data_IF_841850083240
#
_entry.id   IF_841850083240
#
_cell.length_a   1.000
_cell.length_b   1.000
_cell.length_c   1.000
_cell.angle_alpha   90.00
_cell.angle_beta   90.00
_cell.angle_gamma   90.00
#
_symmetry.space_group_name_H-M   'P 1'
#
loop_
_entity.id
_entity.type
_entity.pdbx_description
1 polymer ?
#
# COMPACT_ATOMS: atom_id res chain seq x y z
N UNK A 1 11.41 -37.76 0.78
CA UNK A 1 11.85 -36.49 0.96
C UNK A 1 11.12 -35.49 -0.35
N UNK A 2 10.60 -36.04 -0.94
CA UNK A 2 9.83 -34.98 -1.93
C UNK A 2 8.14 -34.52 -1.87
N UNK A 3 7.84 -35.63 -0.26
CA UNK A 3 6.45 -35.34 0.16
C UNK A 3 6.48 -34.01 1.42
N UNK A 4 7.15 -34.25 2.15
CA UNK A 4 7.28 -33.00 3.19
C UNK A 4 7.39 -32.03 2.99
N UNK A 5 8.30 -31.21 1.60
CA UNK A 5 8.06 -30.20 1.31
C UNK A 5 7.32 -29.39 0.27
N UNK A 6 6.25 -30.25 0.10
CA UNK A 6 4.81 -29.80 -0.43
C UNK A 6 4.09 -29.86 0.78
N UNK A 7 3.82 -29.87 1.45
CA UNK A 7 3.21 -29.82 2.63
C UNK A 7 3.30 -28.76 3.75
N UNK A 8 4.75 -28.28 3.63
CA UNK A 8 5.13 -26.64 4.31
C UNK A 8 4.93 -25.70 4.02
N UNK A 9 5.51 -26.04 2.54
CA UNK A 9 5.05 -24.61 1.60
C UNK A 9 3.09 -24.43 1.20
N UNK A 10 2.15 -25.17 1.53
CA UNK A 10 1.00 -24.84 1.73
C UNK A 10 0.28 -24.74 3.00
N UNK A 11 1.25 -25.03 4.07
CA UNK A 11 1.30 -24.13 5.65
C UNK A 11 1.24 -23.09 5.61
N UNK A 12 2.63 -22.65 4.77
CA UNK A 12 2.98 -21.24 4.94
C UNK A 12 2.52 -20.30 4.73
N UNK A 13 1.78 -20.24 2.92
CA UNK A 13 0.78 -19.84 2.27
C UNK A 13 -0.53 -19.29 2.84
N UNK A 14 -0.69 -20.33 3.56
CA UNK A 14 -2.05 -20.56 4.57
C UNK A 14 -1.78 -19.25 5.45
N UNK A 15 -0.78 -19.42 6.36
CA UNK A 15 -0.53 -18.61 7.41
C UNK A 15 -0.23 -17.05 6.83
N UNK A 16 0.28 -16.64 5.93
CA UNK A 16 0.40 -15.76 5.17
C UNK A 16 -1.02 -14.90 4.69
N UNK A 17 -1.91 -15.75 4.04
CA UNK A 17 -3.62 -15.46 3.72
C UNK A 17 -3.83 -14.82 4.63
N UNK A 18 -3.88 -15.71 5.90
CA UNK A 18 -4.41 -15.17 7.29
C UNK A 18 -4.35 -14.16 8.10
N UNK A 19 -2.91 -13.83 7.85
CA UNK A 19 -2.36 -13.10 8.23
C UNK A 19 -3.11 -11.31 7.52
N UNK A 20 -2.59 -11.45 6.26
CA UNK A 20 -3.16 -10.34 5.52
C UNK A 20 -4.67 -9.60 5.87
N UNK A 21 -5.83 -10.90 5.98
CA UNK A 21 -6.71 -10.65 6.37
C UNK A 21 -7.14 -9.96 7.64
N UNK A 22 -6.55 -10.50 8.25
CA UNK A 22 -6.69 -10.25 10.08
C UNK A 22 -5.73 -8.41 10.07
N UNK A 23 -4.83 -8.00 9.21
CA UNK A 23 -4.37 -6.70 9.02
C UNK A 23 -5.30 -5.81 8.51
N UNK A 24 -6.17 -6.22 7.31
CA UNK A 24 -7.15 -5.35 6.68
C UNK A 24 -8.33 -5.24 7.27
N UNK A 25 -8.55 -6.28 8.13
CA UNK A 25 -9.51 -5.88 9.41
C UNK A 25 -9.19 -4.52 10.94
N UNK A 26 -7.99 -5.51 11.57
CA UNK A 26 -7.66 -4.24 12.15
C UNK A 26 -7.43 -2.68 11.89
N UNK A 27 -6.89 -2.67 10.29
CA UNK A 27 -6.82 -1.03 9.83
C UNK A 27 -8.01 -0.83 9.35
N UNK A 28 -8.99 -1.68 8.83
CA UNK A 28 -10.75 -0.60 8.63
C UNK A 28 -11.42 -0.39 9.96
N UNK A 29 -11.57 -1.69 11.46
CA UNK A 29 -11.46 -1.26 12.27
C UNK A 29 -11.64 0.63 12.78
N UNK A 30 -9.93 0.39 12.66
CA UNK A 30 -9.14 1.49 13.38
C UNK A 30 -9.37 3.14 12.41
N UNK A 31 -10.64 2.97 11.16
CA UNK A 31 -10.96 4.42 10.21
C UNK A 31 -12.28 4.08 10.23
N UNK A 32 -12.63 2.91 10.45
CA UNK A 32 -14.48 2.82 10.85
C UNK A 32 -15.00 2.96 9.20
N UNK A 33 -13.83 1.94 8.77
CA UNK A 33 -13.93 1.75 7.07
C UNK A 33 -14.94 0.13 6.75
N UNK A 34 -16.10 0.19 6.77
CA UNK A 34 -17.25 -0.63 7.24
C UNK A 34 -17.04 -1.80 5.30
N UNK A 35 -17.23 -3.11 5.26
CA UNK A 35 -17.46 -3.73 4.12
C UNK A 35 -15.92 -3.49 3.52
N UNK A 36 -14.88 -3.73 3.54
CA UNK A 36 -13.54 -3.88 2.96
C UNK A 36 -13.45 -5.68 2.80
N UNK A 37 -14.13 -5.91 1.66
CA UNK A 37 -14.40 -7.30 1.14
C UNK A 37 -12.53 -7.57 0.22
N UNK A 38 -12.10 -6.71 -0.28
CA UNK A 38 -11.11 -6.73 -0.72
C UNK A 38 -10.02 -5.61 -0.98
N UNK A 39 -8.70 -5.93 -0.64
CA UNK A 39 -7.44 -5.18 -0.98
C UNK A 39 -7.89 -4.64 -2.47
N UNK A 40 -7.78 -2.87 -2.99
CA UNK A 40 -7.88 -3.15 -4.25
C UNK A 40 -6.43 -3.01 -5.12
N UNK A 41 -6.20 -4.55 -5.26
CA UNK A 41 -5.13 -4.27 -5.98
C UNK A 41 -5.66 -4.91 -7.49
N UNK A 42 -5.50 -3.46 -8.15
CA UNK A 42 -5.78 -3.35 -10.05
C UNK A 42 -7.15 -3.15 -10.18
N UNK A 43 -8.72 -4.20 -10.34
CA UNK A 43 -9.59 -4.06 -11.34
C UNK A 43 -11.23 -3.50 -10.35
N UNK A 44 -11.45 -2.27 -10.66
CA UNK A 44 -13.04 -1.88 -9.95
C UNK A 44 -12.90 -0.72 -9.51
N UNK A 45 -13.60 0.52 -9.59
CA UNK A 45 -13.55 1.69 -8.94
C UNK A 45 -14.54 1.47 -7.57
N UNK A 46 -13.37 1.32 -6.58
CA UNK A 46 -14.29 2.05 -5.02
C UNK A 46 -14.42 3.88 -5.37
N UNK A 47 -14.79 4.13 -5.32
CA UNK A 47 -15.20 5.45 -4.74
C UNK A 47 -13.87 6.39 -4.55
N UNK A 48 -12.79 6.09 -5.41
CA UNK A 48 -11.79 6.80 -4.96
C UNK A 48 -11.68 8.35 -4.61
N UNK A 49 -11.55 8.62 -3.15
CA UNK A 49 -11.23 9.59 -2.65
C UNK A 49 -11.78 9.97 -1.07
N UNK A 50 -12.18 8.75 -1.01
CA UNK A 50 -12.72 8.80 0.61
C UNK A 50 -11.47 9.38 1.66
N UNK A 51 -11.10 9.98 2.71
CA UNK A 51 -10.12 10.68 3.46
C UNK A 51 -10.01 9.24 4.10
N UNK A 52 -10.89 8.23 4.60
CA UNK A 52 -10.85 7.15 5.70
C UNK A 52 -10.07 6.07 4.81
N UNK A 53 -10.10 5.68 3.51
CA UNK A 53 -9.34 5.02 3.07
C UNK A 53 -8.10 5.48 2.76
N UNK A 54 -6.99 6.38 2.23
CA UNK A 54 -6.09 6.92 2.35
C UNK A 54 -5.31 6.47 3.85
N UNK A 55 -5.88 6.64 4.68
CA UNK A 55 -6.08 6.32 6.01
C UNK A 55 -5.62 4.70 6.17
N UNK A 56 -6.59 3.84 5.95
CA UNK A 56 -6.77 2.24 5.79
C UNK A 56 -5.60 1.90 4.79
N UNK A 57 -5.01 2.33 3.58
CA UNK A 57 -3.60 2.32 2.99
C UNK A 57 -2.87 2.60 3.16
N UNK A 58 -2.30 3.83 4.48
CA UNK A 58 -1.27 4.19 5.14
C UNK A 58 -0.98 2.90 6.19
N UNK A 59 -2.17 2.60 6.90
CA UNK A 59 -1.78 1.72 7.88
C UNK A 59 -1.15 0.58 7.33
N UNK A 60 -1.99 -0.09 6.53
CA UNK A 60 -1.34 -1.11 5.91
C UNK A 60 -0.07 -1.14 5.31
N UNK A 61 0.30 -0.21 4.52
CA UNK A 61 1.85 0.36 4.12
C UNK A 61 3.08 -0.21 5.43
N UNK A 62 2.26 0.73 6.87
CA UNK A 62 3.09 0.98 7.81
C UNK A 62 3.14 -0.80 8.71
N UNK A 63 2.53 -1.60 7.99
CA UNK A 63 2.48 -3.05 8.31
C UNK A 63 3.11 -3.87 8.34
N UNK A 64 3.09 -3.34 6.62
CA UNK A 64 4.38 -3.96 5.66
C UNK A 64 5.72 -3.20 5.84
N UNK A 65 5.76 -2.39 6.37
CA UNK A 65 7.10 -1.93 6.56
C UNK A 65 7.66 -0.92 5.65
N UNK A 66 6.59 -0.41 4.92
CA UNK A 66 6.63 0.59 3.65
C UNK A 66 6.93 1.57 4.44
N UNK A 67 6.22 2.13 5.28
CA UNK A 67 5.78 3.35 5.95
C UNK A 67 6.16 3.28 7.57
N UNK A 68 7.44 4.28 8.03
CA UNK A 68 7.87 4.03 9.58
C UNK A 68 7.93 5.85 9.39
N UNK A 69 7.16 5.74 11.18
CA UNK A 69 6.88 6.92 11.43
C UNK A 69 6.31 8.22 10.80
N UNK A 70 5.26 7.45 9.94
CA UNK A 70 4.41 7.94 9.11
C UNK A 70 4.98 8.26 8.09
N UNK A 71 6.40 8.43 7.53
CA UNK A 71 6.35 8.54 5.85
C UNK A 71 7.18 7.11 5.59
N UNK A 72 7.12 7.08 4.15
CA UNK A 72 7.35 6.22 3.26
C UNK A 72 9.62 6.25 3.39
N UNK A 73 9.55 4.68 3.29
CA UNK A 73 10.81 4.28 3.27
C UNK A 73 11.14 3.81 1.56
N UNK A 74 11.64 4.77 0.74
CA UNK A 74 11.65 4.64 -0.63
C UNK A 74 12.39 3.23 -0.79
N UNK A 75 13.26 2.94 -0.28
CA UNK A 75 13.97 1.68 -0.90
C UNK A 75 12.85 0.34 -0.05
N UNK A 76 12.20 0.52 1.27
CA UNK A 76 11.19 -0.55 1.22
C UNK A 76 9.88 -0.39 -0.31
N UNK A 77 9.11 0.73 -0.40
CA UNK A 77 8.50 1.34 -1.30
C UNK A 77 8.69 0.56 -2.91
N UNK A 78 10.00 0.70 -3.63
CA UNK A 78 10.59 0.25 -4.78
C UNK A 78 10.01 -1.05 -4.50
N UNK A 79 11.12 -1.52 -3.62
CA UNK A 79 10.74 -3.54 -3.99
C UNK A 79 9.56 -3.78 -3.47
N UNK A 80 8.63 -3.02 -2.73
CA UNK A 80 7.35 -3.66 -2.53
C UNK A 80 6.55 -3.08 -4.08
N UNK A 81 6.92 -2.29 -4.57
CA UNK A 81 5.63 -1.79 -6.16
C UNK A 81 6.69 -2.39 -7.38
N UNK A 82 7.63 -2.87 -7.24
CA UNK A 82 8.69 -3.09 -8.23
C UNK A 82 7.82 -4.19 -8.90
N UNK A 83 7.36 -5.08 -8.39
CA UNK A 83 6.81 -6.35 -8.91
C UNK A 83 5.30 -6.19 -9.65
N UNK A 84 4.38 -4.94 -9.37
CA UNK A 84 3.65 -4.64 -9.84
C UNK A 84 3.03 -3.24 -10.67
N UNK A 85 4.47 -2.58 -10.97
CA UNK A 85 4.77 -1.32 -11.65
C UNK A 85 4.66 -1.64 -13.46
N UNK A 86 3.55 -0.91 -14.10
CA UNK A 86 3.89 -1.50 -15.64
C UNK A 86 5.13 -0.29 -15.98
N UNK A 87 5.63 0.33 -15.46
CA UNK A 87 6.53 1.54 -16.24
C UNK A 87 8.28 0.58 -16.23
N UNK A 88 9.19 1.00 -17.04
CA UNK A 88 10.23 0.13 -17.00
C UNK A 88 11.32 0.63 -15.36
N UNK A 89 11.93 -0.22 -14.54
CA UNK A 89 12.12 -0.11 -13.47
C UNK A 89 12.79 1.04 -12.85
N UNK A 90 13.69 2.04 -14.07
CA UNK A 90 14.34 2.91 -14.20
C UNK A 90 13.37 3.79 -13.96
N UNK A 91 12.45 4.36 -14.68
CA UNK A 91 11.49 4.84 -14.83
C UNK A 91 10.72 5.28 -13.64
N UNK A 92 10.21 3.56 -13.45
CA UNK A 92 9.47 3.85 -11.81
C UNK A 92 9.94 4.26 -10.93
N UNK A 93 11.56 3.91 -10.69
CA UNK A 93 12.48 3.99 -9.72
C UNK A 93 12.40 5.77 -9.44
N UNK A 94 12.73 6.61 -10.85
CA UNK A 94 12.52 8.14 -10.53
C UNK A 94 11.37 9.07 -9.86
N UNK A 95 10.52 7.83 -10.58
CA UNK A 95 9.14 8.23 -10.93
C UNK A 95 8.64 8.44 -8.79
N UNK A 96 9.08 7.33 -8.52
CA UNK A 96 8.78 7.14 -7.36
C UNK A 96 9.44 7.72 -6.44
N UNK A 97 10.59 8.32 -6.37
CA UNK A 97 11.49 8.79 -5.46
C UNK A 97 10.96 10.09 -5.38
N UNK A 98 10.49 11.38 -6.50
CA UNK A 98 9.80 12.22 -6.51
C UNK A 98 8.38 12.38 -5.65
N UNK A 99 7.71 11.36 -5.99
CA UNK A 99 6.26 10.93 -5.21
C UNK A 99 6.23 10.83 -4.07
N UNK A 100 7.13 9.84 -3.36
CA UNK A 100 7.73 9.51 -2.13
C UNK A 100 8.31 11.05 -1.72
N UNK A 101 9.15 11.96 -2.18
CA UNK A 101 9.52 12.81 -1.45
C UNK A 101 8.21 13.79 -0.78
N UNK A 102 7.87 14.08 -2.35
CA UNK A 102 6.59 14.92 -2.20
C UNK A 102 5.56 14.82 -0.99
N UNK A 103 5.40 13.77 -1.27
CA UNK A 103 4.43 12.51 -0.43
C UNK A 103 5.03 13.04 1.52
N UNK A 104 5.95 12.70 1.20
CA UNK A 104 6.98 12.55 2.93
C UNK A 104 6.98 14.36 3.28
N UNK A 105 6.44 15.35 2.60
CA UNK A 105 6.27 16.98 3.11
C UNK A 105 5.16 16.76 3.90
N UNK A 106 4.35 16.07 4.27
CA UNK A 106 2.70 16.05 4.58
C UNK A 106 2.62 15.55 5.86
N UNK A 107 1.79 16.26 6.84
CA UNK A 107 2.29 16.14 8.48
C UNK A 107 1.61 14.80 8.60
N UNK A 108 0.49 13.88 8.49
CA UNK A 108 -0.21 12.40 9.07
C UNK A 108 0.30 11.73 7.28
N UNK A 109 0.23 10.30 7.90
CA UNK A 109 0.63 9.18 7.03
C UNK A 109 -0.98 8.60 6.26
N UNK A 110 -2.01 9.45 6.61
CA UNK A 110 -2.81 9.15 5.15
C UNK A 110 -2.87 10.69 4.49
N UNK A 111 -2.12 11.72 5.07
CA UNK A 111 -1.65 12.87 3.69
C UNK A 111 -0.61 12.08 3.22
N UNK A 112 0.41 11.81 3.61
CA UNK A 112 1.60 11.28 2.90
C UNK A 112 0.68 10.07 1.78
N UNK A 113 0.27 9.53 2.10
CA UNK A 113 -0.37 8.37 0.89
C UNK A 113 -1.30 9.00 0.61
N UNK A 114 -2.25 9.80 -0.06
CA UNK A 114 -2.87 10.83 -0.63
C UNK A 114 -2.36 10.75 -1.56
N UNK A 115 -1.14 12.13 -1.19
CA UNK A 115 -0.01 12.71 -2.02
C UNK A 115 0.67 12.15 -2.91
N UNK A 116 1.08 11.21 -2.53
CA UNK A 116 2.09 9.90 -2.98
C UNK A 116 0.98 9.12 -4.26
N UNK A 117 -0.37 8.92 -4.07
CA UNK A 117 -1.16 8.35 -4.88
C UNK A 117 -1.27 9.30 -6.35
N UNK A 118 -2.12 10.41 -5.75
CA UNK A 118 -1.98 11.94 -6.73
C UNK A 118 -0.90 12.21 -7.88
N UNK A 119 0.46 12.12 -6.92
CA UNK A 119 1.61 12.35 -8.07
C UNK A 119 1.70 10.63 -8.82
N UNK A 120 1.86 9.43 -8.10
CA UNK A 120 1.97 7.94 -9.04
C UNK A 120 0.88 7.92 -9.98
N UNK A 121 -0.43 8.57 -9.94
CA UNK A 121 -1.32 8.77 -11.06
C UNK A 121 -1.67 10.32 -11.94
N UNK A 122 -0.46 11.00 -11.73
CA UNK A 122 -0.48 11.96 -12.74
C UNK A 122 -1.19 13.17 -12.24
N UNK A 123 -1.95 13.15 -11.30
CA UNK A 123 -3.14 14.41 -10.93
C UNK A 123 -2.67 15.03 -9.70
N UNK A 124 -2.23 16.61 -9.99
CA UNK A 124 -2.30 17.10 -9.59
C UNK A 124 -3.54 18.16 -9.11
N UNK A 125 -4.65 17.44 -8.38
CA UNK A 125 -5.88 18.20 -7.94
C UNK A 125 -5.56 18.99 -6.88
N UNK A 126 -4.40 20.59 -7.13
CA UNK A 126 -4.99 21.77 -6.12
C UNK A 126 -6.20 21.60 -5.39
N UNK A 127 -6.64 21.62 -4.25
CA UNK A 127 -7.63 22.17 -3.42
C UNK A 127 -7.70 23.66 -3.80
N UNK A 128 -8.56 24.58 -4.68
CA UNK A 128 -9.53 25.09 -3.96
C UNK A 128 -9.58 25.08 -2.50
#
# INVERSE_FOLDING_TARGET
MKFLIFVISLFTVVARSRQSLADIEACASQYGVENVTRIPDNDRPFKQRDPDYECLRACLWRKQGIMKNGKFDLDKAFNYFKKTTRFPLTVFKEKLSVCVEKGNQEKNECGVTRVYVDCMNGSPKARK
#
